data_IF_269488523856
#
_entry.id   IF_269488523856
#
_cell.length_a   1.000
_cell.length_b   1.000
_cell.length_c   1.000
_cell.angle_alpha   90.00
_cell.angle_beta   90.00
_cell.angle_gamma   90.00
#
_symmetry.space_group_name_H-M   'P 1'
#
loop_
_entity.id
_entity.type
_entity.pdbx_description
1 polymer ?
#
# COMPACT_ATOMS: atom_id res chain seq x y z
N UNK A 1 4.70 24.23 -17.52
CA UNK A 1 4.50 22.91 -16.53
C UNK A 1 4.45 21.57 -17.14
N UNK A 2 5.89 21.05 -16.46
CA UNK A 2 6.77 19.51 -17.04
C UNK A 2 5.63 18.77 -16.73
N UNK A 3 6.05 17.47 -17.44
CA UNK A 3 5.22 15.99 -17.69
C UNK A 3 4.75 15.44 -16.11
N UNK A 4 5.91 15.69 -15.69
CA UNK A 4 5.87 14.66 -14.20
C UNK A 4 4.54 15.92 -13.19
N UNK A 5 4.60 16.83 -13.53
CA UNK A 5 3.71 18.35 -12.14
C UNK A 5 2.40 17.80 -13.40
N UNK A 6 2.48 17.29 -14.47
CA UNK A 6 0.57 16.91 -14.85
C UNK A 6 0.28 15.94 -14.32
N UNK A 7 1.19 14.47 -14.40
CA UNK A 7 0.85 13.21 -14.06
C UNK A 7 0.56 13.21 -12.35
N UNK A 8 1.88 13.94 -11.47
CA UNK A 8 1.14 13.98 -10.17
C UNK A 8 -0.28 14.90 -9.95
N UNK A 9 -0.37 15.42 -10.42
CA UNK A 9 -1.62 16.35 -10.33
C UNK A 9 -2.76 15.40 -10.37
N UNK A 10 -2.59 14.79 -11.78
CA UNK A 10 -3.91 13.93 -12.15
C UNK A 10 -4.12 13.05 -11.16
N UNK A 11 -2.94 12.22 -10.34
CA UNK A 11 -3.13 11.44 -9.69
C UNK A 11 -3.56 11.83 -8.69
N UNK A 12 -3.28 13.30 -7.91
CA UNK A 12 -3.75 13.70 -6.81
C UNK A 12 -5.23 14.18 -7.05
N UNK A 13 -5.80 14.23 -8.40
CA UNK A 13 -6.94 15.04 -8.57
C UNK A 13 -7.73 13.79 -8.55
N UNK A 14 -7.39 12.24 -8.88
CA UNK A 14 -8.37 11.02 -8.94
C UNK A 14 -8.08 10.60 -7.58
N UNK A 15 -7.16 10.67 -6.55
CA UNK A 15 -7.04 10.26 -5.27
C UNK A 15 -8.03 11.36 -4.52
N UNK A 16 -7.85 12.72 -5.05
CA UNK A 16 -9.26 13.45 -4.57
C UNK A 16 -10.95 13.00 -4.65
N UNK A 17 -10.90 13.25 -5.84
CA UNK A 17 -12.12 12.50 -6.26
C UNK A 17 -12.66 10.92 -5.61
N UNK A 18 -11.93 10.32 -5.78
CA UNK A 18 -11.89 8.88 -4.82
C UNK A 18 -12.80 9.28 -3.16
N UNK A 19 -11.70 10.05 -2.79
CA UNK A 19 -11.68 10.06 -1.50
C UNK A 19 -12.67 11.47 -1.14
N UNK A 20 -13.02 12.27 -2.32
CA UNK A 20 -14.67 12.84 -1.66
C UNK A 20 -15.52 11.82 -1.66
N UNK A 21 -15.84 10.92 -2.60
CA UNK A 21 -16.63 9.99 -2.83
C UNK A 21 -16.64 8.94 -1.88
N UNK A 22 -15.44 8.25 -0.98
CA UNK A 22 -15.82 7.51 -0.10
C UNK A 22 -15.84 7.63 1.05
N UNK A 23 -15.60 9.52 1.29
CA UNK A 23 -15.49 10.03 2.29
C UNK A 23 -14.29 9.65 3.16
N UNK A 24 -14.71 10.28 4.84
CA UNK A 24 -13.01 10.24 5.73
C UNK A 24 -13.31 8.63 6.48
N UNK A 25 -14.43 8.59 7.23
CA UNK A 25 -14.85 7.10 7.57
C UNK A 25 -14.39 6.10 6.85
N UNK A 26 -15.28 6.20 5.79
CA UNK A 26 -14.90 4.99 4.49
C UNK A 26 -12.96 4.81 4.58
N UNK A 27 -12.41 5.94 4.52
CA UNK A 27 -10.72 5.67 3.99
C UNK A 27 -10.25 5.24 5.66
N UNK A 28 -10.53 5.89 6.30
CA UNK A 28 -10.12 5.61 8.22
C UNK A 28 -10.21 3.69 8.05
N UNK A 29 -11.95 3.39 7.90
CA UNK A 29 -12.10 2.39 8.21
C UNK A 29 -11.18 1.36 7.17
N UNK A 30 -10.98 1.07 5.91
CA UNK A 30 -10.32 0.71 5.35
C UNK A 30 -9.11 0.01 5.54
N UNK A 31 -8.24 1.32 6.29
CA UNK A 31 -6.36 1.30 6.82
C UNK A 31 -7.09 0.43 8.07
N UNK A 32 -7.84 0.50 9.09
CA UNK A 32 -8.35 0.00 9.99
C UNK A 32 -9.05 -1.79 10.05
N UNK A 33 -9.65 -1.86 8.66
CA UNK A 33 -10.14 -3.03 8.23
C UNK A 33 -8.55 -3.81 7.23
N UNK A 34 -7.94 -3.17 7.09
CA UNK A 34 -6.44 -3.52 6.16
C UNK A 34 -5.81 -3.96 7.84
N UNK A 35 -5.17 -3.64 8.50
CA UNK A 35 -4.37 -3.26 9.17
C UNK A 35 -5.08 -4.87 10.55
N UNK A 36 -5.93 -4.33 10.64
CA UNK A 36 -6.99 -5.26 11.64
C UNK A 36 -6.81 -6.68 11.01
N UNK A 37 -7.23 -7.23 9.89
CA UNK A 37 -7.65 -8.34 9.23
C UNK A 37 -6.17 -8.89 9.00
N UNK A 38 -4.92 -8.01 8.86
CA UNK A 38 -3.56 -8.62 8.81
C UNK A 38 -3.28 -9.70 10.07
N UNK A 39 -3.54 -8.54 11.23
CA UNK A 39 -3.42 -8.68 12.11
C UNK A 39 -4.19 -9.82 13.15
N UNK A 40 -5.38 -9.92 13.00
CA UNK A 40 -6.11 -11.11 13.07
C UNK A 40 -5.77 -12.36 12.30
N UNK A 41 -5.82 -12.21 10.89
CA UNK A 41 -5.59 -13.43 10.06
C UNK A 41 -3.69 -14.09 11.23
N UNK A 42 -2.91 -13.41 11.02
CA UNK A 42 -1.75 -13.69 11.68
C UNK A 42 -1.84 -14.82 12.73
N UNK A 43 -2.46 -13.98 13.83
CA UNK A 43 -2.85 -14.91 14.92
C UNK A 43 -3.74 -15.57 14.52
N UNK A 44 -4.54 -16.02 14.31
CA UNK A 44 -5.55 -17.10 14.19
C UNK A 44 -5.91 -18.16 13.32
N UNK A 45 -4.66 -17.91 11.75
CA UNK A 45 -4.51 -18.53 10.48
C UNK A 45 -3.99 -20.34 11.20
N UNK A 46 -3.28 -19.93 12.07
CA UNK A 46 -2.54 -21.49 12.44
C UNK A 46 -3.88 -22.53 12.94
N UNK A 47 -4.64 -22.14 13.83
CA UNK A 47 -5.78 -22.64 14.43
C UNK A 47 -6.75 -22.75 13.32
N UNK A 48 -7.35 -22.37 12.24
CA UNK A 48 -8.08 -22.47 11.28
C UNK A 48 -7.49 -23.33 10.50
N UNK A 49 -5.93 -23.52 9.84
CA UNK A 49 -5.08 -24.57 9.47
C UNK A 49 -5.18 -25.94 9.90
N UNK A 50 -5.35 -26.28 11.10
CA UNK A 50 -5.84 -27.36 11.96
C UNK A 50 -6.76 -28.17 11.81
N UNK A 51 -8.07 -27.20 11.55
CA UNK A 51 -9.35 -27.59 11.79
C UNK A 51 -9.36 -27.76 10.35
N UNK A 52 -9.01 -27.50 9.21
CA UNK A 52 -8.72 -27.61 7.55
C UNK A 52 -8.14 -28.86 7.26
N UNK A 53 -7.20 -29.45 8.03
CA UNK A 53 -6.02 -30.68 7.67
C UNK A 53 -7.01 -31.74 8.43
N UNK A 54 -8.38 -31.64 9.81
CA UNK A 54 -8.79 -32.10 9.65
C UNK A 54 -10.18 -33.14 8.66
N UNK A 55 -10.35 -32.35 8.02
CA UNK A 55 -10.75 -32.27 6.58
C UNK A 55 -10.14 -33.26 5.25
N UNK A 56 -9.24 -31.75 4.75
CA UNK A 56 -7.88 -32.70 4.28
C UNK A 56 -6.65 -33.04 4.17
N UNK A 57 -6.50 -34.05 4.85
CA UNK A 57 -5.13 -34.24 5.52
C UNK A 57 -4.27 -35.11 4.57
N UNK A 58 -4.44 -35.32 3.24
CA UNK A 58 -3.82 -35.20 2.01
C UNK A 58 -2.50 -33.85 1.29
N UNK A 59 -3.48 -32.87 2.27
CA UNK A 59 -3.01 -31.37 1.48
C UNK A 59 -1.75 -30.73 2.27
N UNK A 60 -1.16 -30.02 1.79
CA UNK A 60 0.40 -29.58 2.39
C UNK A 60 -0.16 -28.33 3.81
N UNK A 61 0.47 -28.64 4.79
CA UNK A 61 0.21 -27.76 5.25
C UNK A 61 0.40 -26.02 5.41
N UNK A 62 1.06 -25.74 4.57
CA UNK A 62 1.56 -24.55 4.38
C UNK A 62 0.17 -24.24 3.51
N UNK A 63 -0.10 -24.85 2.17
CA UNK A 63 -0.76 -24.77 1.73
C UNK A 63 -2.23 -24.30 2.11
N UNK A 64 -2.52 -25.57 3.25
CA UNK A 64 -3.68 -25.01 4.41
C UNK A 64 -3.59 -23.77 5.02
N UNK A 65 -2.13 -23.72 5.97
CA UNK A 65 -2.31 -21.96 6.33
C UNK A 65 -2.10 -21.11 5.67
N UNK A 66 -2.24 -21.12 4.02
CA UNK A 66 -2.43 -19.58 3.35
C UNK A 66 -3.49 -19.40 2.75
N UNK A 67 -5.16 -20.78 2.88
CA UNK A 67 -5.96 -20.48 2.23
C UNK A 67 -6.71 -20.42 3.93
N UNK A 68 -6.50 -20.52 5.24
CA UNK A 68 -6.76 -20.44 5.94
C UNK A 68 -6.42 -18.91 6.26
N UNK A 69 -5.25 -17.99 6.28
CA UNK A 69 -4.99 -16.65 6.38
C UNK A 69 -5.82 -15.93 5.52
N UNK A 70 -5.99 -15.99 4.15
CA UNK A 70 -6.79 -15.87 3.15
C UNK A 70 -8.21 -15.48 3.36
N UNK A 71 -8.83 -16.87 4.10
CA UNK A 71 -9.76 -16.74 4.82
C UNK A 71 -9.88 -15.71 5.70
N UNK A 72 -9.28 -16.07 6.91
CA UNK A 72 -9.70 -14.39 8.07
C UNK A 72 -9.19 -13.49 7.62
N UNK A 73 -8.13 -13.29 6.83
CA UNK A 73 -8.13 -11.50 6.29
C UNK A 73 -10.00 -11.43 5.74
N UNK A 74 -10.32 -12.22 4.64
CA UNK A 74 -11.03 -11.59 3.77
C UNK A 74 -12.48 -11.65 4.59
N UNK A 75 -12.79 -11.94 5.43
CA UNK A 75 -13.92 -12.08 6.27
C UNK A 75 -13.60 -10.90 7.05
N UNK A 76 -12.37 -10.77 8.02
CA UNK A 76 -12.40 -9.85 8.96
C UNK A 76 -12.50 -8.24 8.19
N UNK A 77 -11.79 -8.61 7.33
CA UNK A 77 -11.31 -6.95 6.09
C UNK A 77 -12.95 -6.70 5.99
N UNK A 78 -14.01 -7.65 5.32
CA UNK A 78 -15.18 -7.17 4.88
C UNK A 78 -16.38 -6.57 6.11
N UNK A 79 -16.11 -7.45 7.43
CA UNK A 79 -16.49 -7.39 8.74
C UNK A 79 -16.61 -5.62 9.27
N UNK A 80 -15.00 -5.35 8.83
CA UNK A 80 -14.45 -4.05 9.52
C UNK A 80 -15.37 -3.22 8.59
N UNK A 81 -14.81 -3.30 7.11
CA UNK A 81 -15.43 -2.53 6.13
C UNK A 81 -16.97 -2.11 6.18
N UNK A 82 -17.40 -3.48 6.37
CA UNK A 82 -19.31 -2.99 6.71
C UNK A 82 -19.55 -2.27 7.48
N UNK A 83 -18.54 -2.19 8.96
CA UNK A 83 -18.76 -1.46 9.94
C UNK A 83 -18.66 -0.13 10.03
N UNK A 84 -17.52 0.35 9.02
CA UNK A 84 -17.27 1.90 8.28
C UNK A 84 -18.31 2.34 7.43
N UNK A 85 -18.68 1.52 6.46
CA UNK A 85 -20.00 1.91 5.61
C UNK A 85 -20.96 2.28 6.45
N UNK A 86 -21.49 1.41 7.46
CA UNK A 86 -22.26 1.84 8.24
C UNK A 86 -22.50 3.31 9.35
N UNK A 87 -21.27 3.12 9.73
CA UNK A 87 -20.79 4.28 10.59
C UNK A 87 -20.67 5.69 9.62
N UNK A 88 -20.25 5.74 8.07
CA UNK A 88 -20.30 6.90 7.28
C UNK A 88 -22.22 7.32 7.02
N UNK A 89 -22.94 5.89 7.09
CA UNK A 89 -24.49 6.13 6.71
C UNK A 89 -25.06 6.91 7.81
N UNK A 90 -24.71 7.00 9.25
CA UNK A 90 -24.79 7.43 10.30
C UNK A 90 -24.37 9.00 9.99
N UNK A 91 -23.13 9.30 9.50
CA UNK A 91 -22.75 10.95 9.57
C UNK A 91 -23.17 11.49 8.54
N UNK A 92 -23.81 10.62 7.48
CA UNK A 92 -24.64 11.30 6.56
C UNK A 92 -25.59 11.77 6.78
N UNK A 93 -26.41 11.10 7.49
CA UNK A 93 -27.63 11.55 8.53
C UNK A 93 -27.17 12.91 9.55
N UNK A 94 -26.54 13.03 10.33
CA UNK A 94 -25.97 13.97 10.84
C UNK A 94 -25.89 15.35 10.31
N UNK A 95 -26.10 15.64 9.06
CA UNK A 95 -25.41 16.69 7.79
C UNK A 95 -24.28 16.90 8.30
N UNK A 96 -23.21 15.87 8.68
CA UNK A 96 -21.68 16.18 8.78
C UNK A 96 -20.97 15.83 7.39
N UNK A 97 -22.36 15.09 6.36
CA UNK A 97 -21.21 14.40 5.30
C UNK A 97 -20.53 14.96 4.51
N UNK A 98 -20.74 16.29 4.24
CA UNK A 98 -19.96 17.32 3.18
C UNK A 98 -17.97 17.44 3.96
N UNK A 99 -18.30 17.53 5.63
CA UNK A 99 -17.10 17.57 5.89
C UNK A 99 -16.29 16.43 5.99
N UNK A 100 -17.46 15.08 5.87
CA UNK A 100 -16.30 13.96 6.17
C UNK A 100 -15.86 13.60 4.25
N UNK A 101 -16.51 14.25 3.89
CA UNK A 101 -16.19 13.69 2.24
C UNK A 101 -14.57 14.68 1.93
N UNK A 102 -14.88 16.27 2.44
CA UNK A 102 -14.08 17.03 2.09
C UNK A 102 -12.69 16.17 3.01
N UNK A 103 -12.77 15.98 3.96
CA UNK A 103 -11.26 15.66 4.90
C UNK A 103 -10.88 14.20 4.50
N UNK A 104 -12.16 13.24 3.83
CA UNK A 104 -11.54 11.73 3.18
C UNK A 104 -11.01 12.27 1.64
N UNK A 105 -11.45 13.38 0.75
CA UNK A 105 -10.51 13.93 -0.13
C UNK A 105 -9.31 14.25 0.14
N UNK A 106 -8.38 15.25 1.24
CA UNK A 106 -7.24 15.03 1.48
C UNK A 106 -7.02 14.57 2.60
N UNK A 107 -7.01 13.34 2.85
CA UNK A 107 -6.66 12.72 3.62
C UNK A 107 -6.36 11.32 1.90
N UNK A 108 -7.11 11.20 1.30
CA UNK A 108 -6.72 10.25 0.20
C UNK A 108 -5.69 11.22 -0.74
N UNK A 109 -5.56 12.57 -0.66
CA UNK A 109 -4.30 13.29 -1.55
C UNK A 109 -2.79 12.55 -1.04
N UNK A 110 -2.77 13.18 0.39
CA UNK A 110 -1.59 12.43 1.11
C UNK A 110 -1.36 10.95 1.23
N UNK A 111 -2.54 9.89 0.78
CA UNK A 111 -2.04 8.66 0.80
C UNK A 111 -1.70 8.84 -0.62
N UNK A 112 -2.33 9.31 -2.05
CA UNK A 112 -1.88 8.92 -3.11
C UNK A 112 -0.18 9.92 -3.32
N UNK A 113 -0.26 11.07 -2.59
CA UNK A 113 1.46 11.66 -2.79
C UNK A 113 2.44 10.40 -1.76
N UNK A 114 1.77 9.98 -0.24
CA UNK A 114 2.74 9.08 0.19
C UNK A 114 3.46 8.18 -1.13
N UNK A 115 2.55 7.25 -2.14
CA UNK A 115 2.31 6.41 -2.66
C UNK A 115 3.55 6.78 -3.80
N UNK A 116 3.03 7.69 -4.44
CA UNK A 116 4.04 8.39 -5.46
C UNK A 116 5.61 8.63 -5.30
N UNK A 117 5.46 9.04 -3.69
CA UNK A 117 6.74 9.34 -2.90
C UNK A 117 7.88 8.01 -3.12
N UNK A 118 7.18 7.31 -2.61
CA UNK A 118 7.29 5.40 -2.80
C UNK A 118 7.93 4.89 -4.03
N UNK A 119 7.09 4.84 -5.41
CA UNK A 119 7.26 5.12 -6.68
C UNK A 119 8.49 6.10 -7.40
N UNK A 120 8.58 7.17 -6.54
CA UNK A 120 9.38 8.52 -7.01
C UNK A 120 11.14 7.87 -6.68
N UNK A 121 11.19 7.75 -4.65
CA UNK A 121 12.36 7.23 -4.25
C UNK A 121 13.03 5.12 -4.94
N UNK A 122 11.73 4.64 -5.32
CA UNK A 122 12.29 3.54 -6.34
C UNK A 122 13.21 3.91 -7.08
N UNK A 123 12.02 4.63 -8.00
CA UNK A 123 12.77 4.87 -9.54
C UNK A 123 14.50 5.58 -8.96
N UNK A 124 14.44 6.59 -8.23
CA UNK A 124 16.12 7.51 -7.99
C UNK A 124 16.96 6.47 -7.79
N UNK A 125 16.48 5.23 -7.11
CA UNK A 125 17.02 4.01 -6.67
C UNK A 125 17.19 2.95 -7.83
N UNK A 126 16.66 3.27 -8.32
CA UNK A 126 16.68 2.09 -9.92
C UNK A 126 17.61 2.34 -11.22
N UNK A 127 17.30 4.12 -11.31
CA UNK A 127 17.55 4.72 -12.55
C UNK A 127 18.60 5.69 -12.17
N UNK A 128 19.61 5.64 -11.88
CA UNK A 128 20.62 6.83 -10.86
C UNK A 128 21.48 7.45 -12.19
N UNK A 129 21.12 7.15 -13.64
CA UNK A 129 21.82 8.19 -14.58
C UNK A 129 20.82 8.67 -15.26
N UNK A 130 19.56 8.48 -14.54
CA UNK A 130 18.39 9.10 -15.05
C UNK A 130 18.23 9.04 -16.32
N UNK A 131 17.89 7.70 -17.14
CA UNK A 131 17.62 7.19 -18.51
C UNK A 131 16.63 7.39 -19.36
N UNK A 132 15.53 7.37 -17.95
CA UNK A 132 13.98 7.62 -18.18
C UNK A 132 13.42 8.51 -18.25
N UNK A 133 13.92 9.54 -16.98
CA UNK A 133 13.46 11.05 -16.85
C UNK A 133 14.23 11.67 -17.01
N UNK A 134 14.79 12.38 -17.66
CA UNK A 134 15.78 13.67 -17.83
C UNK A 134 15.99 14.53 -16.95
N UNK A 135 17.05 14.99 -16.47
CA UNK A 135 17.43 15.90 -15.25
C UNK A 135 16.85 17.42 -16.04
N UNK A 136 16.79 17.94 -16.87
CA UNK A 136 16.05 18.81 -17.24
C UNK A 136 14.18 18.62 -17.13
N UNK A 137 13.98 17.61 -17.49
CA UNK A 137 12.58 17.56 -16.70
C UNK A 137 12.40 17.35 -15.25
N UNK A 138 13.51 16.77 -14.46
CA UNK A 138 13.55 17.12 -12.69
C UNK A 138 13.23 18.37 -12.41
N UNK A 139 14.51 19.08 -12.86
CA UNK A 139 14.85 20.81 -12.98
C UNK A 139 13.55 21.35 -13.24
N UNK A 140 12.90 21.19 -14.04
CA UNK A 140 11.54 22.24 -14.13
C UNK A 140 10.36 21.88 -13.52
N UNK A 141 10.28 20.57 -12.80
CA UNK A 141 9.31 20.09 -11.95
C UNK A 141 9.04 21.16 -10.54
N UNK A 142 7.66 21.50 -10.70
CA UNK A 142 7.55 22.03 -8.95
C UNK A 142 7.11 20.95 -8.31
N UNK A 143 6.84 19.69 -8.60
CA UNK A 143 5.87 19.21 -7.50
C UNK A 143 6.67 17.81 -7.48
N UNK A 144 8.12 17.55 -8.08
CA UNK A 144 8.94 16.28 -8.07
C UNK A 144 9.51 16.29 -7.01
N UNK A 145 10.64 17.12 -6.34
CA UNK A 145 11.14 16.67 -5.08
C UNK A 145 10.26 17.35 -3.76
N UNK A 146 9.11 17.96 -4.29
CA UNK A 146 8.06 18.16 -2.48
C UNK A 146 7.59 16.80 -2.47
N UNK A 147 7.13 15.66 -3.46
CA UNK A 147 6.65 14.35 -3.38
C UNK A 147 7.69 14.13 -3.36
N UNK A 148 8.52 13.55 -3.68
CA UNK A 148 10.03 12.79 -3.49
C UNK A 148 10.21 12.66 -1.96
N UNK A 149 9.85 13.95 -1.28
CA UNK A 149 10.89 14.39 -0.04
C UNK A 149 9.37 13.49 0.97
N UNK A 150 8.10 13.20 1.08
CA UNK A 150 7.06 12.87 1.78
C UNK A 150 7.66 11.33 2.29
N UNK A 151 7.83 10.81 1.27
CA UNK A 151 8.54 9.07 2.03
C UNK A 151 9.56 9.33 2.83
N UNK A 152 10.51 10.12 3.12
CA UNK A 152 12.00 10.35 3.82
C UNK A 152 11.37 10.87 5.02
N UNK A 153 10.44 11.92 4.92
CA UNK A 153 9.79 12.74 6.27
C UNK A 153 8.93 11.89 7.22
N UNK A 154 8.13 10.87 6.66
CA UNK A 154 7.36 9.93 7.33
C UNK A 154 8.28 8.84 7.79
N UNK A 155 9.02 8.64 7.33
CA UNK A 155 10.53 6.97 6.93
C UNK A 155 11.91 7.51 7.50
N UNK A 156 12.22 8.10 7.87
CA UNK A 156 13.76 8.87 8.50
C UNK A 156 14.83 8.07 7.74
N UNK A 157 14.47 6.70 8.78
CA UNK A 157 16.06 5.69 8.04
C UNK A 157 15.72 4.90 7.06
N UNK A 158 14.57 5.43 5.93
CA UNK A 158 14.81 4.78 4.86
C UNK A 158 15.65 4.52 3.87
N UNK A 159 16.59 5.25 4.17
CA UNK A 159 18.08 5.48 2.98
C UNK A 159 19.06 4.34 3.63
N UNK A 160 18.82 4.17 5.09
CA UNK A 160 19.75 3.06 5.85
C UNK A 160 18.63 1.82 5.63
N UNK A 161 17.69 1.69 5.20
CA UNK A 161 16.92 0.76 5.34
C UNK A 161 17.61 -0.34 3.70
N UNK A 162 17.04 0.61 2.25
CA UNK A 162 17.34 0.56 1.11
C UNK A 162 18.89 0.04 1.11
N UNK A 163 20.02 0.97 1.59
CA UNK A 163 21.16 0.38 1.38
C UNK A 163 21.80 -1.02 2.73
N UNK A 164 21.14 -0.75 3.64
CA UNK A 164 21.36 -2.82 4.16
C UNK A 164 20.93 -3.71 3.54
N UNK A 165 19.46 -3.62 2.95
CA UNK A 165 18.75 -4.82 2.37
C UNK A 165 19.45 -5.45 1.06
N UNK A 166 19.66 -4.05 -0.02
CA UNK A 166 20.85 -4.16 -1.21
C UNK A 166 21.48 -4.67 -0.67
N UNK A 167 22.64 -4.63 -0.13
CA UNK A 167 23.95 -5.15 0.24
C UNK A 167 23.74 -6.87 0.18
N UNK A 168 22.74 -7.44 1.03
CA UNK A 168 22.43 -8.62 0.70
C UNK A 168 22.17 -9.52 -0.65
N UNK A 169 21.27 -8.21 -1.45
CA UNK A 169 20.93 -9.04 -2.65
C UNK A 169 21.99 -8.95 -3.89
N UNK A 170 22.69 -7.78 -3.52
CA UNK A 170 24.26 -7.96 -4.53
C UNK A 170 25.40 -8.72 -4.34
N UNK A 171 25.09 -9.25 -3.19
CA UNK A 171 26.02 -10.15 -2.81
C UNK A 171 25.70 -11.80 -3.01
N UNK A 172 24.38 -11.73 -3.00
CA UNK A 172 23.68 -13.14 -3.31
C UNK A 172 24.54 -13.39 -4.24
N UNK A 173 24.70 -15.14 -4.15
CA UNK A 173 25.89 -16.19 -5.16
C UNK A 173 24.94 -16.06 -6.09
N UNK A 174 25.36 -15.42 -7.38
CA UNK A 174 24.57 -15.79 -8.85
C UNK A 174 24.03 -17.00 -9.03
N UNK A 175 24.66 -18.12 -8.50
CA UNK A 175 24.53 -19.78 -8.66
C UNK A 175 23.21 -20.40 -8.28
N UNK A 176 22.51 -19.52 -7.46
CA UNK A 176 20.87 -19.74 -7.57
C UNK A 176 19.79 -20.09 -8.42
N UNK A 177 20.82 -18.69 -9.23
CA UNK A 177 19.43 -18.75 -10.54
C UNK A 177 19.60 -19.59 -11.65
N UNK A 178 20.59 -19.97 -11.64
CA UNK A 178 21.42 -21.14 -13.22
C UNK A 178 20.11 -22.24 -12.53
N UNK A 179 20.31 -22.57 -11.30
CA UNK A 179 20.07 -23.98 -10.79
C UNK A 179 18.95 -24.16 -10.97
N UNK A 180 17.74 -23.67 -11.54
CA UNK A 180 16.57 -23.72 -11.64
C UNK A 180 15.66 -23.79 -13.09
N UNK A 181 16.80 -24.14 -14.43
CA UNK A 181 17.12 -24.03 -15.53
C UNK A 181 17.30 -25.46 -16.15
N UNK A 182 18.01 -26.52 -14.97
CA UNK A 182 17.80 -27.69 -15.23
C UNK A 182 17.21 -28.78 -14.14
N UNK A 183 15.99 -28.94 -14.33
CA UNK A 183 15.02 -30.23 -14.03
C UNK A 183 13.67 -30.22 -15.08
#
# INVERSE_FOLDING_TARGET
>A
MNVIDIVLMVVALIAFLVGWRKGLVSAIGGLVALVGAVWTARTYAAHLAEIFAGWWSEMDEKVLYIIAFALVFLVVNLVISLLAHLLESLLKALFLGWVNRLFGALLSVVIAAFMASIVLNIYEFADKDHHLISAQQIEDSVLYDTVLKVLPAIVPDLKAFYQENMHELENLPKKSLAGQQQI
#
